data_IF_801947104646
#
_entry.id   IF_801947104646
#
_cell.length_a   1.000
_cell.length_b   1.000
_cell.length_c   1.000
_cell.angle_alpha   90.00
_cell.angle_beta   90.00
_cell.angle_gamma   90.00
#
_symmetry.space_group_name_H-M   'P 1'
#
loop_
_entity.id
_entity.type
_entity.pdbx_description
1 polymer ?
#
# COMPACT_ATOMS: atom_id res chain seq x y z
N UNK A 1 20.64 -38.39 0.26
CA UNK A 1 20.10 -37.56 2.16
C UNK A 1 18.99 -37.13 1.35
N UNK A 2 17.58 -37.18 2.22
CA UNK A 2 16.24 -36.98 2.16
C UNK A 2 16.07 -35.44 2.69
N UNK A 3 16.45 -34.14 2.43
CA UNK A 3 16.92 -33.10 2.88
C UNK A 3 15.87 -32.38 3.19
N UNK A 4 14.73 -32.76 2.72
CA UNK A 4 13.56 -32.10 2.68
C UNK A 4 12.30 -32.87 3.71
N UNK A 5 12.80 -33.43 4.26
CA UNK A 5 11.64 -34.93 5.09
C UNK A 5 11.44 -34.00 6.13
N UNK A 6 11.73 -32.70 6.75
CA UNK A 6 11.50 -32.32 8.53
C UNK A 6 10.39 -31.44 7.93
N UNK A 7 10.43 -30.69 6.38
CA UNK A 7 9.28 -29.84 5.91
C UNK A 7 7.91 -30.62 5.52
N UNK A 8 8.10 -32.20 4.47
CA UNK A 8 6.97 -32.94 4.43
C UNK A 8 6.11 -33.34 5.54
N UNK A 9 7.51 -33.85 6.69
CA UNK A 9 6.65 -35.11 8.14
C UNK A 9 6.79 -34.54 8.93
N UNK A 10 5.93 -34.82 9.93
CA UNK A 10 5.59 -33.99 11.58
C UNK A 10 6.47 -34.08 12.26
N UNK A 11 6.57 -33.56 13.07
CA UNK A 11 8.05 -33.76 14.14
C UNK A 11 7.57 -35.09 15.05
N UNK A 12 8.35 -36.53 14.71
CA UNK A 12 8.11 -37.70 15.64
C UNK A 12 8.23 -37.33 16.83
N UNK A 13 7.74 -38.33 17.79
CA UNK A 13 7.04 -37.88 18.95
C UNK A 13 8.70 -38.11 19.95
N UNK A 14 9.04 -37.38 20.87
CA UNK A 14 10.02 -37.48 21.75
C UNK A 14 10.52 -38.30 22.12
N UNK A 15 11.91 -38.79 21.53
CA UNK A 15 12.50 -40.13 22.41
C UNK A 15 12.14 -40.33 23.83
N UNK A 16 11.89 -41.67 24.00
CA UNK A 16 11.53 -42.20 25.85
C UNK A 16 12.91 -43.02 25.94
N UNK A 17 13.02 -43.16 27.32
CA UNK A 17 14.23 -44.22 27.13
C UNK A 17 13.99 -46.09 26.94
N UNK A 18 12.28 -46.23 26.06
CA UNK A 18 12.28 -47.51 25.71
C UNK A 18 11.63 -47.39 24.53
N UNK A 19 12.28 -46.39 23.77
CA UNK A 19 11.91 -45.87 22.14
C UNK A 19 12.64 -47.15 21.54
N UNK A 20 12.46 -47.67 20.21
CA UNK A 20 12.77 -48.48 19.42
C UNK A 20 13.66 -48.27 18.59
N UNK A 21 14.82 -48.77 18.17
CA UNK A 21 15.93 -48.53 17.30
C UNK A 21 15.15 -47.78 16.18
N UNK A 22 14.08 -48.34 15.67
CA UNK A 22 13.82 -47.48 14.58
C UNK A 22 12.92 -46.39 14.69
N UNK A 23 12.52 -46.06 15.84
CA UNK A 23 12.02 -44.34 16.25
C UNK A 23 13.07 -43.73 16.67
N UNK A 24 14.31 -44.29 17.09
CA UNK A 24 15.90 -43.23 17.05
C UNK A 24 16.52 -42.59 15.65
N UNK A 25 16.31 -43.85 14.96
CA UNK A 25 16.84 -43.60 13.14
C UNK A 25 15.47 -42.38 12.87
N UNK A 26 14.28 -42.36 12.95
CA UNK A 26 13.24 -41.67 12.28
C UNK A 26 13.57 -40.40 13.33
N UNK A 27 13.45 -40.35 14.19
CA UNK A 27 13.91 -38.73 15.02
C UNK A 27 15.32 -37.99 14.77
N UNK A 28 16.25 -38.84 14.51
CA UNK A 28 17.70 -38.66 14.17
C UNK A 28 17.72 -38.08 12.54
N UNK A 29 16.85 -38.67 12.47
CA UNK A 29 17.00 -38.85 10.43
C UNK A 29 16.30 -37.31 10.25
N UNK A 30 14.65 -37.00 11.43
CA UNK A 30 14.04 -36.10 11.01
C UNK A 30 15.23 -34.32 11.46
N UNK A 31 15.86 -34.87 12.81
CA UNK A 31 15.96 -33.68 13.50
C UNK A 31 17.61 -33.39 12.24
N UNK A 32 18.31 -33.87 11.84
CA UNK A 32 19.07 -33.89 11.16
C UNK A 32 18.50 -32.98 9.72
N UNK A 33 17.48 -33.27 9.54
CA UNK A 33 16.86 -32.19 7.89
C UNK A 33 16.01 -31.25 8.38
N UNK A 34 15.90 -31.20 9.78
CA UNK A 34 15.00 -29.77 10.39
C UNK A 34 16.57 -28.98 10.74
N UNK A 35 17.90 -29.23 11.37
CA UNK A 35 18.60 -28.45 11.51
C UNK A 35 19.39 -27.67 10.30
N UNK A 36 19.91 -28.88 9.31
CA UNK A 36 20.19 -28.48 7.80
C UNK A 36 19.12 -27.20 7.39
N UNK A 37 18.02 -27.61 7.27
CA UNK A 37 16.82 -26.36 6.49
C UNK A 37 16.74 -24.69 7.59
N UNK A 38 16.67 -24.99 8.74
CA UNK A 38 17.02 -23.85 9.54
C UNK A 38 18.21 -22.98 9.25
N UNK A 39 19.29 -23.74 9.32
CA UNK A 39 20.72 -23.05 9.19
C UNK A 39 20.57 -22.70 7.63
N UNK A 40 20.34 -23.52 6.71
CA UNK A 40 20.44 -22.86 5.28
C UNK A 40 19.29 -21.96 5.01
N UNK A 41 18.11 -21.75 5.62
CA UNK A 41 17.24 -20.40 5.73
C UNK A 41 17.59 -19.19 6.39
N UNK A 42 17.95 -19.63 7.46
CA UNK A 42 18.70 -18.34 8.63
C UNK A 42 19.94 -17.73 7.25
N UNK A 43 20.92 -18.44 6.89
CA UNK A 43 21.90 -17.90 5.96
C UNK A 43 21.19 -17.34 4.75
N UNK A 44 20.44 -17.24 4.35
CA UNK A 44 19.28 -16.94 2.96
C UNK A 44 18.18 -15.69 3.01
N UNK A 45 18.40 -15.37 4.59
CA UNK A 45 17.35 -14.47 4.78
C UNK A 45 18.03 -13.09 4.69
N UNK A 46 17.33 -12.01 4.29
CA UNK A 46 18.03 -10.90 4.50
C UNK A 46 18.40 -9.95 5.86
N UNK A 47 18.79 -9.13 6.41
CA UNK A 47 18.85 -8.54 7.60
C UNK A 47 17.85 -7.69 8.32
N UNK A 48 16.64 -7.23 7.42
CA UNK A 48 15.80 -6.60 7.54
C UNK A 48 14.60 -7.76 8.71
N UNK A 49 14.47 -9.27 8.71
CA UNK A 49 13.55 -9.62 8.82
C UNK A 49 14.51 -11.05 9.71
N UNK A 50 15.38 -10.70 9.78
CA UNK A 50 16.08 -11.53 10.24
C UNK A 50 16.21 -11.95 12.31
N UNK A 51 16.27 -10.64 12.74
CA UNK A 51 15.46 -10.69 14.31
C UNK A 51 14.62 -11.08 14.43
N UNK A 52 13.47 -10.89 13.69
CA UNK A 52 12.15 -11.57 13.81
C UNK A 52 11.91 -12.94 13.72
N UNK A 53 12.77 -13.76 13.47
CA UNK A 53 13.10 -15.09 13.08
C UNK A 53 13.89 -15.95 13.22
N UNK A 54 15.06 -15.30 14.43
CA UNK A 54 16.56 -16.06 14.61
C UNK A 54 16.01 -16.93 15.75
N UNK A 55 14.78 -16.79 16.69
CA UNK A 55 14.06 -17.85 17.64
C UNK A 55 13.53 -18.97 16.91
N UNK A 56 13.45 -19.36 15.78
CA UNK A 56 12.87 -20.47 15.52
C UNK A 56 14.00 -21.50 15.12
N UNK A 57 13.57 -22.75 16.08
CA UNK A 57 14.72 -24.04 15.83
C UNK A 57 13.62 -25.23 15.12
N UNK A 58 12.49 -25.02 15.37
CA UNK A 58 12.04 -25.68 14.05
C UNK A 58 11.74 -25.47 12.71
N UNK A 59 11.76 -25.97 11.55
CA UNK A 59 12.19 -25.53 10.32
C UNK A 59 9.99 -24.99 9.79
N UNK A 60 9.34 -25.97 10.29
CA UNK A 60 8.05 -25.53 10.08
C UNK A 60 7.52 -24.41 10.80
N UNK A 61 7.67 -23.95 11.72
CA UNK A 61 7.98 -22.96 12.48
C UNK A 61 8.14 -21.41 11.70
N UNK A 62 9.58 -22.08 11.44
CA UNK A 62 10.02 -20.69 10.78
C UNK A 62 9.69 -20.24 9.50
N UNK A 63 9.14 -21.24 8.84
CA UNK A 63 8.70 -20.88 7.34
C UNK A 63 7.14 -20.48 7.28
N UNK A 64 6.36 -21.30 8.31
CA UNK A 64 5.38 -20.38 9.28
C UNK A 64 5.25 -18.61 9.49
N UNK A 65 6.64 -18.71 10.66
CA UNK A 65 6.61 -17.30 10.76
C UNK A 65 7.02 -16.17 9.63
N UNK A 66 8.20 -16.31 8.81
CA UNK A 66 8.65 -15.84 7.35
C UNK A 66 6.82 -15.80 6.79
N UNK A 67 6.06 -16.66 6.48
CA UNK A 67 4.93 -16.84 5.72
C UNK A 67 3.79 -15.64 6.22
N UNK A 68 4.21 -14.87 7.56
CA UNK A 68 3.29 -14.30 8.60
C UNK A 68 3.78 -13.19 8.27
N UNK A 69 4.83 -13.05 7.99
CA UNK A 69 5.75 -11.22 8.52
C UNK A 69 5.54 -10.95 6.84
N UNK A 70 5.48 -11.84 5.76
CA UNK A 70 5.68 -11.72 4.50
C UNK A 70 3.65 -11.12 4.23
N UNK A 71 2.78 -12.08 4.51
CA UNK A 71 1.08 -11.44 4.95
C UNK A 71 1.34 -9.93 5.47
N UNK A 72 2.08 -9.65 6.78
CA UNK A 72 1.70 -8.75 7.16
C UNK A 72 2.14 -7.64 6.58
N UNK A 73 3.35 -7.62 5.85
CA UNK A 73 4.27 -6.46 4.94
C UNK A 73 3.34 -6.47 3.96
N UNK A 74 2.82 -6.92 2.93
CA UNK A 74 1.45 -6.60 2.01
C UNK A 74 0.28 -6.18 2.08
N UNK A 75 -0.21 -6.54 3.86
CA UNK A 75 -1.79 -5.61 4.19
C UNK A 75 -0.91 -4.08 4.26
N UNK A 76 0.15 -4.17 5.12
CA UNK A 76 1.06 -2.75 5.65
C UNK A 76 0.97 -2.03 4.07
N UNK A 77 1.70 -2.52 3.20
CA UNK A 77 1.75 -1.89 1.54
C UNK A 77 0.45 -1.56 1.19
N UNK A 78 -0.75 -1.97 0.77
CA UNK A 78 -1.62 -2.33 0.51
C UNK A 78 -2.62 -0.57 1.69
N UNK A 79 -2.38 -0.82 2.78
CA UNK A 79 -3.09 0.34 3.28
C UNK A 79 -2.28 1.81 3.08
N UNK A 80 -0.73 1.63 3.16
CA UNK A 80 -0.14 2.60 2.83
C UNK A 80 -0.54 3.26 1.21
N UNK A 81 -0.71 1.95 0.00
CA UNK A 81 -0.92 2.99 -1.06
C UNK A 81 -2.62 3.03 -0.92
N UNK A 82 -3.45 2.66 -0.17
CA UNK A 82 -4.73 3.23 0.13
C UNK A 82 -5.04 4.91 0.45
N UNK A 83 -4.15 4.87 1.62
CA UNK A 83 -4.07 6.00 2.20
C UNK A 83 -3.49 7.21 1.29
N UNK A 84 -2.28 6.65 0.51
CA UNK A 84 -1.87 7.44 -0.16
C UNK A 84 -3.01 8.00 -1.70
N UNK A 85 -3.44 7.17 -2.14
CA UNK A 85 -4.95 7.52 -2.79
C UNK A 85 -6.02 8.38 -1.93
N UNK A 86 -6.31 7.53 -1.24
CA UNK A 86 -7.47 8.36 -0.76
C UNK A 86 -6.93 9.86 -0.33
N UNK A 87 -5.49 10.50 -0.01
CA UNK A 87 -5.53 11.41 0.13
C UNK A 87 -5.01 12.54 -0.97
N UNK A 88 -4.53 12.27 -2.07
CA UNK A 88 -4.47 13.19 -3.69
C UNK A 88 -5.28 13.66 -3.61
N UNK A 89 -5.07 14.58 -3.56
CA UNK A 89 -5.96 15.99 -4.88
C UNK A 89 -4.89 17.21 -5.44
N UNK A 90 -5.46 17.04 -6.35
CA UNK A 90 -5.04 18.05 -7.46
C UNK A 90 -4.91 19.64 -6.76
N UNK A 91 -3.72 20.30 -6.27
CA UNK A 91 -3.43 21.40 -5.64
C UNK A 91 -3.83 22.64 -6.51
N UNK A 92 -3.09 22.52 -7.66
CA UNK A 92 -3.06 23.31 -8.66
C UNK A 92 -4.06 23.22 -9.48
N UNK A 93 -3.69 23.81 -10.47
CA UNK A 93 -4.75 24.13 -11.39
C UNK A 93 -4.30 23.55 -12.96
N UNK A 94 -2.71 23.47 -12.55
CA UNK A 94 -2.00 22.99 -13.48
C UNK A 94 -1.44 21.62 -13.25
N UNK A 95 -1.23 20.46 -14.34
CA UNK A 95 -0.43 19.55 -13.58
C UNK A 95 -1.36 18.13 -14.06
N UNK A 96 -2.52 18.40 -14.29
CA UNK A 96 -3.58 17.53 -14.04
C UNK A 96 -3.60 16.08 -15.03
N UNK A 97 -2.10 16.24 -16.06
CA UNK A 97 -1.80 15.70 -16.52
C UNK A 97 -1.27 14.27 -15.30
N UNK A 98 -0.03 14.95 -14.52
CA UNK A 98 0.90 14.07 -13.66
C UNK A 98 -0.41 13.38 -12.70
N UNK A 99 -1.36 13.94 -12.22
CA UNK A 99 -2.01 13.38 -11.18
C UNK A 99 -2.64 12.42 -11.48
N UNK A 100 -3.42 12.02 -13.21
CA UNK A 100 -4.21 11.38 -13.45
C UNK A 100 -3.31 10.44 -13.53
N UNK A 101 -1.96 10.52 -14.06
CA UNK A 101 -1.31 9.07 -13.91
C UNK A 101 -0.35 8.96 -12.71
N UNK A 102 -0.25 9.46 -11.85
CA UNK A 102 -0.10 9.01 -10.50
C UNK A 102 -1.22 8.14 -10.04
N UNK A 103 -2.28 8.66 -9.96
CA UNK A 103 -3.42 7.87 -9.30
C UNK A 103 -3.79 6.65 -10.25
N UNK A 104 -3.75 6.43 -11.73
CA UNK A 104 -3.25 5.37 -12.29
C UNK A 104 -2.24 4.29 -11.95
N UNK A 105 -0.93 4.94 -12.00
CA UNK A 105 -0.39 4.25 -11.15
C UNK A 105 -0.55 3.51 -9.90
N UNK A 106 -0.96 4.22 -8.54
CA UNK A 106 -1.14 3.65 -7.56
C UNK A 106 -2.55 2.63 -7.48
N UNK A 107 -3.09 2.78 -8.57
CA UNK A 107 -3.92 1.86 -8.64
C UNK A 107 -3.86 0.92 -9.40
N UNK A 108 -2.84 0.85 -10.46
CA UNK A 108 -1.80 -0.38 -10.97
C UNK A 108 -1.22 -1.30 -9.81
N UNK A 109 -0.27 -0.51 -9.10
CA UNK A 109 0.12 -0.97 -7.91
C UNK A 109 -0.76 -2.13 -7.22
N UNK A 110 -2.09 -1.49 -6.45
CA UNK A 110 -3.31 -2.05 -6.14
C UNK A 110 -3.72 -2.91 -6.60
N UNK A 111 -4.00 -2.72 -7.67
CA UNK A 111 -4.12 -4.48 -8.88
C UNK A 111 -3.02 -5.37 -8.73
N UNK A 112 -1.84 -5.28 -8.42
CA UNK A 112 -0.60 -6.31 -8.66
C UNK A 112 -0.83 -7.00 -6.93
N UNK A 113 -1.36 -6.41 -5.87
CA UNK A 113 -2.01 -6.71 -4.65
C UNK A 113 -3.07 -7.24 -4.31
N UNK A 114 -3.53 -7.95 -5.54
CA UNK A 114 -4.99 -8.08 -5.40
C UNK A 114 -6.12 -7.48 -5.02
N UNK A 115 -6.16 -6.29 -5.16
CA UNK A 115 -7.13 -4.60 -4.92
C UNK A 115 -7.45 -4.64 -6.25
N UNK A 116 -8.48 -5.03 -6.63
CA UNK A 116 -9.60 -4.61 -7.60
C UNK A 116 -9.79 -3.31 -7.44
N UNK A 117 -9.78 -2.26 -8.67
CA UNK A 117 -10.60 -0.97 -8.88
C UNK A 117 -11.16 -1.15 -10.01
N UNK A 118 -12.61 -0.74 -10.61
CA UNK A 118 -13.13 -1.02 -11.48
C UNK A 118 -12.79 0.84 -11.73
N UNK A 119 -12.72 0.67 -13.21
CA UNK A 119 -12.30 1.72 -14.29
C UNK A 119 -13.47 3.05 -13.92
N UNK A 120 -14.86 3.04 -13.92
CA UNK A 120 -15.54 3.47 -13.08
C UNK A 120 -15.46 3.91 -12.07
N UNK A 121 -15.11 3.45 -11.07
CA UNK A 121 -14.64 3.85 -9.99
C UNK A 121 -13.00 4.86 -10.12
N UNK A 122 -12.39 4.71 -10.64
CA UNK A 122 -11.29 5.02 -10.78
C UNK A 122 -11.81 6.88 -11.28
N UNK A 123 -11.92 6.58 -12.71
CA UNK A 123 -12.95 7.39 -13.02
C UNK A 123 -13.69 8.83 -12.21
N UNK A 124 -14.51 8.10 -11.87
CA UNK A 124 -15.10 9.26 -10.59
C UNK A 124 -13.97 9.55 -9.58
N UNK A 125 -13.44 9.04 -8.82
CA UNK A 125 -12.91 9.19 -7.81
C UNK A 125 -11.76 10.45 -8.43
N UNK A 126 -11.26 10.28 -9.33
CA UNK A 126 -10.13 11.53 -9.88
C UNK A 126 -11.03 12.44 -10.37
N UNK A 127 -12.10 12.62 -10.65
CA UNK A 127 -13.03 13.61 -10.55
C UNK A 127 -13.22 14.32 -9.61
N UNK A 128 -13.89 13.22 -8.38
CA UNK A 128 -13.87 13.75 -7.16
C UNK A 128 -12.22 14.51 -6.71
N UNK A 129 -11.46 14.22 -7.21
CA UNK A 129 -9.95 14.92 -6.75
C UNK A 129 -9.46 16.24 -7.22
N UNK A 130 -10.26 16.32 -8.48
CA UNK A 130 -9.71 18.02 -8.88
C UNK A 130 -10.32 19.07 -8.40
N UNK A 131 -9.64 20.08 -8.42
CA UNK A 131 -10.26 21.60 -7.76
C UNK A 131 -11.30 22.19 -8.34
N UNK A 132 -12.18 22.57 -7.25
CA UNK A 132 -13.77 22.99 -7.47
C UNK A 132 -13.71 23.93 -8.44
N UNK A 133 -12.45 24.55 -9.56
CA UNK A 133 -12.71 25.24 -10.88
C UNK A 133 -13.11 24.27 -11.96
N UNK A 134 -12.90 22.73 -12.04
CA UNK A 134 -13.00 21.95 -12.44
C UNK A 134 -14.77 22.12 -12.54
N UNK A 135 -15.52 22.14 -11.20
CA UNK A 135 -16.48 22.06 -11.51
C UNK A 135 -17.92 22.25 -12.25
N UNK A 136 -17.48 23.16 -13.91
CA UNK A 136 -18.97 22.44 -14.62
C UNK A 136 -18.09 21.92 -15.76
N UNK A 137 -16.71 21.50 -15.69
CA UNK A 137 -16.24 20.36 -16.41
C UNK A 137 -16.80 19.24 -15.98
N UNK A 138 -16.75 18.73 -14.64
CA UNK A 138 -17.30 17.66 -14.09
C UNK A 138 -19.11 17.40 -14.12
N UNK A 139 -19.40 18.35 -14.26
CA UNK A 139 -21.24 18.24 -14.42
C UNK A 139 -21.20 18.02 -16.10
N UNK A 140 -20.11 18.62 -16.82
CA UNK A 140 -20.85 17.87 -18.53
C UNK A 140 -19.91 16.52 -18.73
N UNK A 141 -19.10 16.12 -17.94
CA UNK A 141 -18.37 15.17 -18.33
C UNK A 141 -19.42 14.27 -17.76
N UNK A 142 -19.96 14.03 -16.51
CA UNK A 142 -20.70 13.18 -16.03
C UNK A 142 -22.67 12.85 -17.18
N UNK A 143 -22.90 13.78 -17.72
CA UNK A 143 -23.64 14.40 -18.38
C UNK A 143 -23.78 13.94 -19.98
N UNK A 144 -22.57 13.35 -20.49
CA UNK A 144 -22.68 13.63 -21.67
C UNK A 144 -22.01 12.30 -22.17
N UNK A 145 -21.78 11.16 -21.15
CA UNK A 145 -20.58 9.51 -21.51
C UNK A 145 -21.63 8.77 -21.05
N UNK A 146 -21.86 7.87 -21.77
CA UNK A 146 -22.12 6.28 -21.82
C UNK A 146 -21.41 5.46 -21.02
N UNK A 147 -20.18 5.33 -21.25
CA UNK A 147 -18.60 4.75 -21.12
C UNK A 147 -17.70 5.69 -20.31
N UNK A 148 -16.94 5.75 -19.58
CA UNK A 148 -16.17 5.64 -18.48
C UNK A 148 -14.66 5.42 -19.12
N UNK A 149 -14.08 6.35 -19.49
CA UNK A 149 -12.60 5.82 -19.94
C UNK A 149 -11.37 6.98 -19.25
N UNK A 150 -10.34 6.24 -18.53
CA UNK A 150 -9.76 7.33 -17.99
C UNK A 150 -8.23 7.65 -19.04
N UNK A 151 -8.41 7.45 -20.42
CA UNK A 151 -7.92 8.08 -21.42
C UNK A 151 -8.38 9.44 -21.80
N UNK A 152 -9.77 9.04 -21.91
CA UNK A 152 -10.46 10.21 -22.34
C UNK A 152 -10.95 11.41 -21.63
N UNK A 153 -11.13 10.80 -20.15
CA UNK A 153 -11.04 11.81 -19.28
C UNK A 153 -9.50 12.84 -18.91
N UNK A 154 -7.98 11.99 -19.20
CA UNK A 154 -7.17 12.84 -19.14
C UNK A 154 -7.11 13.60 -20.45
N UNK A 155 -7.49 13.17 -21.71
CA UNK A 155 -7.81 14.49 -22.67
C UNK A 155 -8.67 15.72 -22.45
N UNK A 156 -9.68 15.23 -21.98
CA UNK A 156 -10.78 16.56 -21.79
C UNK A 156 -9.74 17.12 -20.82
N UNK A 157 -9.56 16.21 -19.52
CA UNK A 157 -9.33 17.54 -18.31
C UNK A 157 -7.98 18.66 -18.75
N UNK A 158 -6.76 17.80 -19.86
CA UNK A 158 -6.34 19.02 -20.07
C UNK A 158 -6.68 20.29 -21.11
N UNK A 159 -7.12 19.82 -21.67
CA UNK A 159 -7.85 20.87 -22.37
C UNK A 159 -8.95 21.64 -21.92
N UNK A 160 -9.58 21.12 -20.30
CA UNK A 160 -9.77 21.99 -19.30
C UNK A 160 -8.91 22.79 -18.72
N UNK A 161 -7.99 22.55 -18.42
CA UNK A 161 -6.68 22.70 -17.86
C UNK A 161 -6.74 23.81 -18.09
N UNK A 162 -6.10 24.05 -19.88
CA UNK A 162 -6.07 25.30 -20.68
C UNK A 162 -6.96 26.05 -20.75
N UNK A 163 -8.31 25.48 -21.07
CA UNK A 163 -8.93 26.95 -20.58
C UNK A 163 -8.96 27.91 -19.64
N UNK A 164 -9.20 26.98 -18.70
CA UNK A 164 -8.82 27.32 -17.03
C UNK A 164 -7.69 28.60 -16.94
N UNK A 165 -6.58 27.98 -17.84
CA UNK A 165 -5.58 28.73 -17.15
C UNK A 165 -5.62 30.18 -18.07
N UNK A 166 -6.38 30.04 -18.94
CA UNK A 166 -6.37 31.26 -20.06
C UNK A 166 -7.81 32.04 -19.31
N UNK A 167 -8.56 31.51 -18.74
CA UNK A 167 -9.66 31.92 -18.34
C UNK A 167 -9.30 32.96 -16.92
N UNK A 168 -8.21 32.47 -16.05
CA UNK A 168 -8.27 33.00 -14.55
C UNK A 168 -6.74 33.16 -14.96
N UNK A 169 -6.42 33.92 -15.68
CA UNK A 169 -4.71 34.69 -15.89
C UNK A 169 -3.50 33.85 -14.97
N UNK A 170 -2.70 34.22 -15.50
CA UNK A 170 -1.18 33.20 -15.04
C UNK A 170 -0.92 34.04 -13.30
N UNK A 171 -1.51 35.02 -13.48
CA UNK A 171 -1.20 36.13 -12.21
C UNK A 171 -2.42 35.51 -11.23
N UNK A 172 -3.72 35.42 -11.64
CA UNK A 172 -4.72 35.58 -10.37
C UNK A 172 -4.84 34.20 -10.06
N UNK A 173 -4.13 33.14 -10.52
CA UNK A 173 -3.85 31.29 -10.26
C UNK A 173 -3.03 31.43 -9.18
N UNK A 174 -1.69 32.07 -9.19
CA UNK A 174 -0.78 32.58 -7.95
C UNK A 174 -1.47 33.05 -7.02
N UNK A 175 -2.25 34.02 -6.93
CA UNK A 175 -3.16 34.92 -6.00
C UNK A 175 -3.71 33.79 -4.98
N UNK A 176 -4.28 32.90 -5.44
CA UNK A 176 -5.58 32.43 -5.16
C UNK A 176 -4.84 30.86 -4.38
N UNK A 177 -4.15 30.42 -5.04
CA UNK A 177 -3.09 28.91 -4.36
C UNK A 177 -2.55 29.97 -3.08
N UNK A 178 -1.80 31.12 -3.31
CA UNK A 178 -1.17 32.11 -1.75
C UNK A 178 -2.87 31.87 -0.78
N UNK A 179 -3.93 32.15 -1.33
CA UNK A 179 -4.97 32.66 -0.36
C UNK A 179 -5.25 30.75 0.24
N UNK A 180 -5.70 29.80 -0.47
CA UNK A 180 -5.59 28.76 -0.29
C UNK A 180 -4.76 28.14 0.72
N UNK A 181 -3.01 28.61 0.64
CA UNK A 181 -2.09 27.89 1.51
C UNK A 181 -2.04 28.76 3.06
N UNK A 182 -2.89 29.98 3.08
CA UNK A 182 -2.71 30.56 4.25
C UNK A 182 -3.85 29.87 5.27
N UNK A 183 -5.31 30.13 4.36
CA UNK A 183 -6.41 29.45 5.23
C UNK A 183 -5.97 28.11 5.36
N UNK A 184 -5.06 26.79 5.13
CA UNK A 184 -5.14 25.97 5.37
C UNK A 184 -3.61 26.09 6.78
N UNK A 185 -2.97 27.08 6.89
CA UNK A 185 -2.12 27.57 8.01
C UNK A 185 -2.93 28.30 9.20
N UNK A 186 -4.03 28.53 8.53
CA UNK A 186 -4.78 29.58 9.97
C UNK A 186 -5.22 28.31 10.65
N UNK A 187 -6.11 27.62 9.70
CA UNK A 187 -6.95 26.73 10.57
C UNK A 187 -6.07 25.47 11.07
N UNK A 188 -4.76 25.10 10.74
CA UNK A 188 -4.13 24.19 11.38
C UNK A 188 -3.82 24.77 12.93
N UNK A 189 -3.21 26.22 12.47
CA UNK A 189 -2.70 26.98 14.13
C UNK A 189 -4.19 27.27 14.80
N UNK A 190 -5.24 27.21 14.60
CA UNK A 190 -6.32 27.27 15.79
C UNK A 190 -6.62 25.92 16.26
N UNK A 191 -6.07 25.00 15.23
CA UNK A 191 -6.61 23.47 15.72
C UNK A 191 -5.27 23.22 17.38
N UNK A 192 -4.26 23.31 16.32
CA UNK A 192 -3.28 23.58 18.19
C UNK A 192 -3.70 24.71 19.24
N UNK A 193 -4.41 25.57 19.29
CA UNK A 193 -4.65 26.54 20.51
C UNK A 193 -5.46 26.09 21.14
N UNK A 194 -6.73 25.67 20.57
CA UNK A 194 -7.67 24.58 20.78
C UNK A 194 -7.56 23.43 21.68
N UNK A 195 -6.39 22.90 21.27
CA UNK A 195 -6.03 21.41 22.25
C UNK A 195 -5.29 21.57 23.68
N UNK A 196 -5.03 23.07 23.71
CA UNK A 196 -4.13 23.42 25.08
C UNK A 196 -4.93 23.99 25.97
N UNK A 197 -6.28 24.54 25.55
CA UNK A 197 -7.08 24.73 26.64
C UNK A 197 -8.46 23.95 27.44
N UNK A 198 -8.03 22.77 27.15
CA UNK A 198 -8.45 21.46 27.49
C UNK A 198 -7.66 20.29 28.91
N UNK A 199 -6.72 20.98 28.90
CA UNK A 199 -5.97 20.13 29.91
C UNK A 199 -5.70 21.23 31.21
N UNK A 200 -6.37 22.25 31.11
CA UNK A 200 -6.53 22.91 32.64
C UNK A 200 -7.71 23.36 33.52
N UNK A 201 -8.84 21.86 33.84
CA UNK A 201 -9.57 22.24 34.38
C UNK A 201 -10.03 20.86 35.45
#
# INVERSE_FOLDING_TARGET
MDIDYAIRKEEPPALIKNSTPVEVALYERWERSNRLNVMFIKTKITASIRGSIEQYDKVRDLLKAINEQFVTSEKALINTLIMKFSSIHLTTLKGVRNHIMQMRDIAAQLRKLKVDMSESFLVHFILNTLPQQYGPFKISYNTHKDKWSINELMTMCVQEEERLVMELGESAILATVCEKNKVDKAEKSQASTSKANQKGK
#
